data_IF_360216193979
#
_entry.id   IF_360216193979
#
_cell.length_a   1.000
_cell.length_b   1.000
_cell.length_c   1.000
_cell.angle_alpha   90.00
_cell.angle_beta   90.00
_cell.angle_gamma   90.00
#
_symmetry.space_group_name_H-M   'P 1'
#
loop_
_entity.id
_entity.type
_entity.pdbx_description
1 polymer ?
#
# COMPACT_ATOMS: atom_id res chain seq x y z
N UNK A 1 -4.41 -10.56 0.47
CA UNK A 1 -4.76 -9.22 -0.79
C UNK A 1 -3.03 -8.77 -1.54
N UNK A 2 -2.26 -9.44 -0.73
CA UNK A 2 -0.67 -9.68 -1.72
C UNK A 2 -1.41 -9.90 -3.49
N UNK A 3 -2.23 -10.81 -4.03
CA UNK A 3 -2.19 -11.08 -5.40
C UNK A 3 -2.92 -9.58 -5.97
N UNK A 4 -3.66 -9.13 -4.99
CA UNK A 4 -4.48 -8.19 -5.48
C UNK A 4 -3.95 -6.79 -5.63
N UNK A 5 -2.57 -6.21 -4.66
CA UNK A 5 -1.78 -5.15 -4.64
C UNK A 5 -1.05 -5.62 -5.85
N UNK A 6 -0.56 -7.34 -6.56
CA UNK A 6 0.52 -7.26 -7.70
C UNK A 6 -0.38 -6.64 -9.07
N UNK A 7 -2.15 -7.06 -9.18
CA UNK A 7 -2.91 -7.19 -9.90
C UNK A 7 -3.34 -5.18 -10.35
N UNK A 8 -3.21 -4.44 -9.10
CA UNK A 8 -3.35 -3.31 -9.00
C UNK A 8 -1.63 -2.91 -9.70
N UNK A 9 -0.61 -3.63 -8.94
CA UNK A 9 0.68 -2.87 -9.68
C UNK A 9 0.44 -3.15 -11.12
N UNK A 10 0.25 -4.14 -11.24
CA UNK A 10 0.83 -4.63 -13.13
C UNK A 10 -0.29 -4.15 -13.95
N UNK A 11 -1.49 -4.14 -13.77
CA UNK A 11 -2.43 -4.09 -14.41
C UNK A 11 -3.13 -5.15 -14.97
N UNK A 12 -3.27 -5.85 -14.23
CA UNK A 12 -3.84 -7.01 -14.62
C UNK A 12 -5.54 -7.30 -14.69
N UNK A 13 -5.91 -7.14 -15.43
CA UNK A 13 -7.84 -7.03 -15.21
C UNK A 13 -8.47 -5.32 -14.80
N UNK A 14 -7.27 -4.50 -14.37
CA UNK A 14 -7.81 -3.50 -13.33
C UNK A 14 -6.86 -2.28 -13.51
N UNK A 15 -7.52 -1.47 -13.36
CA UNK A 15 -6.64 0.21 -13.93
C UNK A 15 -5.21 0.07 -13.37
N UNK A 16 -4.44 -0.34 -13.73
CA UNK A 16 -3.13 0.24 -13.15
C UNK A 16 -3.01 1.35 -12.15
N UNK A 17 -3.20 1.25 -10.77
CA UNK A 17 -3.17 1.97 -9.42
C UNK A 17 -1.94 1.76 -8.36
N UNK A 18 -0.86 2.47 -8.46
CA UNK A 18 0.33 1.97 -7.60
C UNK A 18 -0.25 2.48 -5.76
N UNK A 19 -0.99 3.52 -5.59
CA UNK A 19 -2.21 3.87 -4.38
C UNK A 19 -2.61 2.59 -3.62
N UNK A 20 -3.76 2.25 -4.44
CA UNK A 20 -4.40 1.10 -4.09
C UNK A 20 -3.49 -0.32 -3.90
N UNK A 21 -2.47 -0.73 -4.55
CA UNK A 21 -1.29 -1.62 -4.52
C UNK A 21 -0.93 -1.85 -3.53
N UNK A 22 -0.25 -0.45 -2.72
CA UNK A 22 0.41 -0.16 -1.37
C UNK A 22 -0.29 -0.13 -0.43
N UNK A 23 -1.87 0.47 -0.48
CA UNK A 23 -2.54 0.11 0.72
C UNK A 23 -3.18 -1.66 0.92
N UNK A 24 -3.47 -2.41 -0.35
CA UNK A 24 -3.78 -3.53 -0.39
C UNK A 24 -2.06 -4.33 0.52
N UNK A 25 -0.74 -4.31 0.03
CA UNK A 25 0.30 -4.66 0.12
C UNK A 25 0.36 -4.06 1.65
N UNK A 26 0.05 -2.86 2.55
CA UNK A 26 -0.02 -2.38 3.95
C UNK A 26 -0.69 -3.44 4.71
N UNK A 27 -2.15 -3.47 4.28
CA UNK A 27 -2.70 -4.52 4.69
C UNK A 27 -2.57 -5.92 4.61
N UNK A 28 -2.12 -6.58 3.88
CA UNK A 28 -1.65 -7.41 4.26
C UNK A 28 -0.49 -7.70 5.09
N UNK A 29 0.64 -6.93 5.30
CA UNK A 29 1.88 -6.56 5.65
C UNK A 29 1.63 -6.33 7.21
N UNK A 30 0.54 -5.87 7.63
CA UNK A 30 -0.09 -5.84 9.39
C UNK A 30 -0.61 -6.90 9.76
N UNK A 31 -1.16 -8.12 8.65
CA UNK A 31 -1.33 -9.50 9.31
C UNK A 31 -0.40 -10.14 9.34
N UNK A 32 1.15 -9.58 8.78
CA UNK A 32 2.31 -10.44 9.14
C UNK A 32 2.47 -11.52 7.90
N UNK A 33 1.91 -11.01 6.95
CA UNK A 33 2.26 -11.43 5.54
C UNK A 33 4.00 -10.76 5.14
N UNK A 34 4.90 -11.69 4.99
CA UNK A 34 6.05 -11.32 4.58
C UNK A 34 6.28 -11.07 3.48
N UNK A 35 5.81 -12.00 2.37
CA UNK A 35 5.55 -11.76 1.11
C UNK A 35 5.26 -9.88 0.68
N UNK A 36 3.59 -9.47 1.48
CA UNK A 36 3.48 -8.29 1.28
C UNK A 36 4.29 -7.60 1.81
N UNK A 37 5.28 -7.45 2.83
CA UNK A 37 6.42 -6.64 3.24
C UNK A 37 7.81 -6.68 2.45
N UNK A 38 8.08 -7.64 1.35
CA UNK A 38 8.89 -7.61 0.92
C UNK A 38 8.45 -7.09 -0.52
N UNK A 39 6.81 -7.14 -0.92
CA UNK A 39 6.58 -6.07 -1.95
C UNK A 39 6.40 -4.97 -1.93
N UNK A 40 6.02 -4.50 -0.53
CA UNK A 40 5.81 -3.19 -0.17
C UNK A 40 7.09 -2.73 -0.15
N UNK A 41 8.40 -2.86 0.43
CA UNK A 41 9.73 -2.67 0.32
C UNK A 41 10.45 -2.48 -1.42
N UNK A 42 10.07 -3.81 -1.97
CA UNK A 42 10.26 -3.48 -3.48
C UNK A 42 9.52 -2.55 -4.28
N UNK A 43 8.20 -1.58 -3.92
CA UNK A 43 7.86 -0.55 -4.26
C UNK A 43 8.02 0.58 -3.80
N UNK A 44 8.27 0.28 -2.61
CA UNK A 44 9.21 1.46 -2.02
C UNK A 44 10.09 2.03 -2.18
N UNK A 45 10.67 2.78 -3.41
CA UNK A 45 12.10 3.09 -3.70
C UNK A 45 12.78 3.64 -2.86
N UNK A 46 13.81 3.07 -2.56
CA UNK A 46 14.88 4.26 -1.81
C UNK A 46 14.94 5.48 -1.89
N UNK A 47 14.29 6.50 -1.14
CA UNK A 47 14.84 7.63 -1.32
C UNK A 47 13.32 8.63 -1.43
N UNK A 48 11.91 7.78 -1.24
CA UNK A 48 10.65 7.99 -0.78
C UNK A 48 10.55 8.36 0.55
N UNK A 49 10.38 9.36 1.32
CA UNK A 49 10.76 9.65 2.58
C UNK A 49 8.98 9.04 3.24
N UNK A 50 9.00 7.58 3.68
CA UNK A 50 7.80 7.36 4.36
C UNK A 50 7.32 8.49 5.06
N UNK A 51 6.46 9.38 4.45
CA UNK A 51 5.44 10.21 5.08
C UNK A 51 4.43 9.35 5.24
N UNK A 52 4.06 8.43 6.64
CA UNK A 52 2.97 7.95 6.81
C UNK A 52 2.27 9.20 6.99
N UNK A 53 0.86 9.04 5.76
CA UNK A 53 0.14 9.91 5.62
C UNK A 53 -0.62 9.90 7.27
N UNK A 54 -0.31 11.16 7.94
CA UNK A 54 -1.05 11.26 9.34
C UNK A 54 -2.81 11.86 8.74
N UNK A 55 -3.10 10.72 8.47
CA UNK A 55 -4.68 10.58 8.16
C UNK A 55 -5.92 9.20 8.52
N UNK A 56 -5.01 9.05 9.59
CA UNK A 56 -5.83 8.34 10.88
C UNK A 56 -6.60 8.96 11.65
N UNK A 57 -7.69 10.08 11.67
CA UNK A 57 -8.92 10.06 12.20
C UNK A 57 -9.82 9.87 11.49
N UNK A 58 -11.40 9.27 12.41
CA UNK A 58 -12.48 9.36 11.92
C UNK A 58 -13.47 10.58 12.34
N UNK A 59 -12.89 11.67 12.92
CA UNK A 59 -13.29 13.14 12.64
C UNK A 59 -13.65 14.25 12.21
N UNK A 60 -14.08 14.43 10.77
CA UNK A 60 -13.55 15.95 10.49
C UNK A 60 -13.99 17.47 11.39
N UNK A 61 -12.92 17.45 12.17
CA UNK A 61 -13.03 18.68 12.37
C UNK A 61 -11.68 19.35 12.57
N UNK A 62 -10.78 20.19 11.91
CA UNK A 62 -10.33 21.29 11.46
C UNK A 62 -10.06 22.33 12.27
N UNK A 63 -9.17 22.22 13.62
CA UNK A 63 -9.14 23.68 14.66
C UNK A 63 -8.72 24.57 13.83
#
# INVERSE_FOLDING_TARGET
LYVLGKMYQNGEGVARDYAQAENFYRRSAALGYPEAQSALAKMSVPGRSFQPDRLFNQEGKKY
#
